data_IF_022016513758
#
_entry.id   IF_022016513758
#
_cell.length_a   1.000
_cell.length_b   1.000
_cell.length_c   1.000
_cell.angle_alpha   90.00
_cell.angle_beta   90.00
_cell.angle_gamma   90.00
#
_symmetry.space_group_name_H-M   'P 1'
#
loop_
_entity.id
_entity.type
_entity.pdbx_description
1 polymer ?
#
# COMPACT_ATOMS: atom_id res chain seq x y z
N UNK A 1 -8.06 -2.68 -29.23
CA UNK A 1 -6.86 -2.64 -29.40
C UNK A 1 -6.38 -0.91 -28.57
N UNK A 2 -7.21 -0.31 -28.18
CA UNK A 2 -6.63 0.91 -27.41
C UNK A 2 -6.30 0.61 -26.01
N UNK A 3 -7.53 -0.19 -25.58
CA UNK A 3 -6.90 -0.50 -23.73
C UNK A 3 -5.92 -1.65 -23.52
N UNK A 4 -5.17 -2.17 -25.03
CA UNK A 4 -4.01 -2.90 -24.67
C UNK A 4 -2.72 -2.19 -24.57
N UNK A 5 -2.81 -1.29 -25.66
CA UNK A 5 -1.56 0.09 -25.48
C UNK A 5 -1.41 1.12 -24.46
N UNK A 6 -2.82 1.28 -23.90
CA UNK A 6 -2.78 2.13 -22.30
C UNK A 6 -2.51 1.07 -21.81
N UNK A 7 -2.42 -0.10 -21.10
CA UNK A 7 -2.13 -0.86 -20.25
C UNK A 7 -0.36 -1.12 -20.40
N UNK A 8 0.39 -1.15 -21.49
CA UNK A 8 1.66 -0.88 -21.96
C UNK A 8 2.09 0.36 -21.43
N UNK A 9 1.79 1.68 -22.12
CA UNK A 9 2.37 2.71 -21.53
C UNK A 9 2.17 2.86 -19.90
N UNK A 10 1.17 3.05 -19.33
CA UNK A 10 1.22 2.77 -17.56
C UNK A 10 1.85 1.76 -17.15
N UNK A 11 2.34 0.50 -17.62
CA UNK A 11 3.31 -0.42 -17.26
C UNK A 11 5.04 0.12 -17.33
N UNK A 12 5.33 0.92 -18.42
CA UNK A 12 6.46 1.52 -18.96
C UNK A 12 6.80 2.43 -17.73
N UNK A 13 5.76 3.69 -17.87
CA UNK A 13 5.89 4.94 -16.93
C UNK A 13 6.19 4.66 -15.48
N UNK A 14 5.42 3.00 -14.97
CA UNK A 14 5.13 2.58 -14.07
C UNK A 14 6.68 2.43 -13.25
N UNK A 15 7.68 1.70 -14.24
CA UNK A 15 8.72 0.79 -14.43
C UNK A 15 10.07 2.02 -14.00
N UNK A 16 9.89 3.09 -14.88
CA UNK A 16 10.58 4.00 -14.92
C UNK A 16 10.44 4.47 -13.16
N UNK A 17 9.35 5.12 -12.65
CA UNK A 17 9.43 5.89 -11.77
C UNK A 17 9.66 5.08 -10.82
N UNK A 18 9.65 4.01 -10.24
CA UNK A 18 9.48 2.79 -9.30
C UNK A 18 10.71 2.84 -9.55
N UNK A 19 11.78 2.25 -10.23
CA UNK A 19 12.93 2.53 -10.58
C UNK A 19 13.51 3.67 -9.91
N UNK A 20 13.01 4.72 -10.12
CA UNK A 20 13.81 5.98 -9.85
C UNK A 20 13.68 6.27 -8.02
N UNK A 21 12.44 5.85 -7.75
CA UNK A 21 11.97 6.12 -6.44
C UNK A 21 12.98 5.20 -5.45
N UNK A 22 12.87 3.70 -5.93
CA UNK A 22 14.31 2.69 -5.41
C UNK A 22 15.30 3.01 -5.58
N UNK A 23 15.95 3.84 -6.42
CA UNK A 23 17.66 4.43 -6.78
C UNK A 23 17.45 5.50 -5.62
N UNK A 24 16.66 6.34 -5.42
CA UNK A 24 17.09 7.44 -4.17
C UNK A 24 16.74 6.86 -2.56
N UNK A 25 16.05 5.53 -3.01
CA UNK A 25 16.13 5.54 -1.47
C UNK A 25 17.30 4.67 -1.31
N UNK A 26 17.41 3.65 -1.80
CA UNK A 26 19.21 3.17 -1.84
C UNK A 26 20.27 4.00 -1.82
N UNK A 27 20.14 5.40 -2.63
CA UNK A 27 21.31 6.10 -2.43
C UNK A 27 21.29 7.02 -1.00
N UNK A 28 20.05 7.09 -0.51
CA UNK A 28 19.76 7.92 0.25
C UNK A 28 20.23 6.87 1.93
N UNK A 29 20.57 5.94 1.66
CA UNK A 29 20.91 4.29 2.56
C UNK A 29 19.72 4.33 3.40
N UNK A 30 18.58 4.11 2.64
CA UNK A 30 17.17 3.72 3.31
C UNK A 30 16.88 2.23 2.99
N UNK A 31 17.61 1.28 2.28
CA UNK A 31 17.13 0.15 1.43
C UNK A 31 19.00 -0.81 1.80
N UNK A 32 18.48 -1.80 2.76
CA UNK A 32 19.67 -2.62 2.63
C UNK A 32 19.16 -4.27 2.68
N UNK A 33 20.52 -4.59 2.25
CA UNK A 33 20.04 -6.23 2.23
C UNK A 33 20.11 -6.90 3.44
N UNK A 34 19.48 -8.04 3.69
CA UNK A 34 19.39 -8.80 4.94
C UNK A 34 18.41 -10.47 4.60
N UNK A 35 18.44 -10.77 5.21
CA UNK A 35 17.82 -11.91 5.29
C UNK A 35 16.83 -12.18 5.88
N UNK A 36 15.70 -12.59 5.46
CA UNK A 36 14.06 -12.59 6.31
C UNK A 36 13.95 -14.00 6.13
N UNK A 37 13.63 -14.29 7.65
CA UNK A 37 13.09 -15.77 8.30
C UNK A 37 11.81 -15.82 8.98
N UNK A 38 10.96 -16.51 8.99
CA UNK A 38 9.62 -16.51 8.94
C UNK A 38 8.49 -17.26 8.00
N UNK A 39 7.55 -17.23 9.23
CA UNK A 39 6.04 -17.96 8.42
C UNK A 39 5.63 -16.97 7.05
N UNK A 40 5.87 -17.74 5.64
CA UNK A 40 5.04 -16.93 4.90
C UNK A 40 3.55 -18.20 4.33
N UNK A 41 2.39 -17.23 3.95
CA UNK A 41 1.36 -17.67 3.14
C UNK A 41 1.64 -17.42 2.13
N UNK A 42 1.35 -18.54 0.71
CA UNK A 42 1.67 -18.26 -0.38
C UNK A 42 0.56 -17.92 -1.17
N UNK A 43 -0.55 -18.13 -0.33
CA UNK A 43 -1.84 -17.51 -0.66
C UNK A 43 -2.41 -16.69 -0.04
N UNK A 44 -1.80 -15.47 1.14
CA UNK A 44 -2.53 -14.47 1.49
C UNK A 44 -1.18 -13.30 0.93
N UNK A 45 0.00 -14.11 0.17
CA UNK A 45 1.12 -13.76 -0.22
C UNK A 45 1.96 -12.25 1.19
N UNK A 46 1.82 -13.05 2.40
CA UNK A 46 2.30 -12.45 3.54
C UNK A 46 3.02 -13.33 4.30
N UNK A 47 3.43 -12.64 5.19
CA UNK A 47 4.65 -12.76 6.22
C UNK A 47 3.61 -12.65 7.56
N UNK A 48 3.66 -13.68 8.53
CA UNK A 48 2.92 -13.56 9.86
C UNK A 48 4.25 -13.78 10.72
N UNK A 49 3.77 -13.45 11.88
CA UNK A 49 4.34 -13.54 13.78
C UNK A 49 4.05 -14.58 13.86
N UNK A 50 4.91 -15.09 14.94
CA UNK A 50 4.31 -16.38 15.21
C UNK A 50 3.17 -16.79 16.16
N UNK A 51 2.63 -15.34 16.86
CA UNK A 51 1.73 -15.54 17.75
C UNK A 51 0.53 -15.15 16.47
N UNK A 52 0.62 -15.15 15.34
CA UNK A 52 -0.66 -14.69 14.53
C UNK A 52 -0.83 -16.61 14.01
N UNK A 53 -0.03 -17.32 13.97
CA UNK A 53 -0.20 -18.69 13.82
C UNK A 53 -0.40 -19.97 14.57
N UNK A 54 -1.05 -20.63 14.22
CA UNK A 54 -1.58 -21.97 15.15
C UNK A 54 -0.95 -23.06 14.39
N UNK A 55 -0.84 -24.60 15.30
CA UNK A 55 -0.36 -25.54 14.54
C UNK A 55 -1.47 -26.67 14.67
N UNK A 56 -1.66 -27.59 13.45
CA UNK A 56 -2.69 -28.17 13.82
C UNK A 56 -1.69 -29.94 12.73
N UNK A 57 -1.62 -31.00 13.30
CA UNK A 57 -1.28 -31.91 12.48
C UNK A 57 0.02 -31.89 11.77
N UNK A 58 0.82 -31.49 12.52
CA UNK A 58 1.58 -30.71 11.85
C UNK A 58 2.24 -29.58 10.48
N UNK A 59 0.93 -29.29 10.88
CA UNK A 59 0.88 -28.32 9.54
C UNK A 59 0.86 -26.79 10.89
N UNK A 60 1.11 -25.23 9.73
CA UNK A 60 0.83 -24.64 10.04
C UNK A 60 0.14 -23.40 9.66
N UNK A 61 -1.11 -22.60 10.05
CA UNK A 61 -1.94 -21.89 9.56
C UNK A 61 -1.96 -20.52 9.89
N UNK A 62 -2.42 -19.67 9.38
CA UNK A 62 -2.53 -18.06 9.68
C UNK A 62 -4.16 -18.39 10.46
N UNK A 63 -4.28 -18.25 11.86
CA UNK A 63 -5.39 -17.88 12.63
C UNK A 63 -6.36 -17.26 12.25
N UNK A 64 -6.21 -16.13 11.41
CA UNK A 64 -7.33 -14.96 10.84
C UNK A 64 -7.68 -15.52 8.86
N UNK A 65 -6.91 -15.75 8.69
CA UNK A 65 -7.48 -16.52 7.54
C UNK A 65 -7.69 -17.90 7.62
N UNK A 66 -6.91 -18.95 7.68
CA UNK A 66 -7.18 -19.93 7.76
C UNK A 66 -6.11 -20.68 6.79
N UNK A 67 -5.04 -20.05 6.43
CA UNK A 67 -4.05 -20.39 5.34
C UNK A 67 -2.93 -20.69 5.83
N UNK A 68 -2.44 -21.82 5.14
CA UNK A 68 -1.21 -22.17 5.05
C UNK A 68 0.06 -21.62 5.06
N UNK A 69 0.79 -21.80 5.91
CA UNK A 69 2.23 -21.34 5.83
C UNK A 69 3.11 -21.85 6.20
N UNK A 70 3.93 -21.62 5.65
CA UNK A 70 5.70 -22.06 5.40
C UNK A 70 6.69 -21.81 6.08
N UNK A 71 7.75 -22.40 7.01
CA UNK A 71 9.13 -21.51 6.98
C UNK A 71 10.02 -20.96 6.21
N UNK A 72 10.10 -19.95 5.82
CA UNK A 72 10.91 -19.49 4.51
C UNK A 72 12.03 -18.57 5.16
N UNK A 73 13.28 -19.06 4.52
CA UNK A 73 14.17 -18.16 4.43
C UNK A 73 14.95 -18.00 3.55
N UNK A 74 14.75 -15.96 3.39
CA UNK A 74 15.04 -16.13 1.78
C UNK A 74 16.14 -14.47 2.23
N UNK A 75 17.09 -13.97 1.57
CA UNK A 75 17.59 -13.03 0.97
C UNK A 75 16.27 -11.86 0.37
N UNK A 76 16.26 -10.81 1.48
CA UNK A 76 15.21 -9.57 1.13
C UNK A 76 15.95 -8.09 1.07
N UNK A 77 15.55 -7.14 0.06
CA UNK A 77 15.85 -5.74 0.44
C UNK A 77 14.79 -4.89 1.59
N UNK A 78 15.68 -4.48 2.29
CA UNK A 78 14.64 -3.92 3.72
C UNK A 78 14.97 -2.55 3.78
N UNK A 79 13.45 -1.99 3.74
CA UNK A 79 13.17 -0.80 3.76
C UNK A 79 13.11 0.12 5.56
N UNK A 80 14.30 0.83 5.91
CA UNK A 80 14.66 0.81 7.27
C UNK A 80 13.28 1.77 7.79
N UNK A 81 11.87 1.06 8.08
CA UNK A 81 10.76 1.63 8.13
C UNK A 81 10.91 2.20 10.18
N UNK A 82 11.80 1.21 10.35
CA UNK A 82 11.90 1.40 12.32
C UNK A 82 12.59 3.16 12.55
N UNK A 83 13.13 3.16 11.48
CA UNK A 83 13.88 4.73 11.96
C UNK A 83 12.69 5.61 11.67
N UNK A 84 11.54 5.88 10.82
CA UNK A 84 10.78 6.57 10.61
C UNK A 84 9.49 6.42 11.52
N UNK A 85 9.75 6.07 12.84
CA UNK A 85 8.42 6.03 13.66
C UNK A 85 8.13 6.85 14.49
N UNK A 86 9.37 7.96 15.02
CA UNK A 86 9.09 9.38 15.45
C UNK A 86 9.13 10.33 15.01
N UNK A 87 9.25 10.28 13.43
CA UNK A 87 9.30 11.37 12.00
C UNK A 87 7.74 11.32 11.62
N UNK A 88 6.97 9.98 11.96
CA UNK A 88 5.77 9.98 11.18
C UNK A 88 4.75 10.74 12.51
N UNK A 89 4.88 10.10 13.77
CA UNK A 89 4.45 10.66 14.52
C UNK A 89 4.11 12.24 15.45
N UNK A 90 5.82 12.93 14.92
CA UNK A 90 5.59 14.25 14.52
C UNK A 90 4.93 14.81 13.21
N UNK A 91 4.96 13.88 12.26
CA UNK A 91 4.29 14.77 11.55
C UNK A 91 2.95 14.68 11.55
N UNK A 92 2.02 13.52 12.08
CA UNK A 92 0.70 13.43 12.76
C UNK A 92 0.26 14.28 13.56
N UNK A 93 1.17 14.63 14.74
CA UNK A 93 1.23 15.60 16.02
C UNK A 93 0.70 16.92 14.94
N UNK A 94 1.60 17.84 13.77
CA UNK A 94 1.84 18.68 13.22
C UNK A 94 0.65 18.88 12.21
N UNK A 95 0.02 17.44 12.00
CA UNK A 95 -0.65 17.52 10.68
C UNK A 95 -1.83 17.14 11.16
N UNK A 96 -2.67 16.99 11.98
CA UNK A 96 -4.05 16.68 12.46
C UNK A 96 -4.87 15.93 11.77
N UNK A 97 -4.96 16.56 10.51
CA UNK A 97 -6.03 16.53 9.69
C UNK A 97 -5.71 15.67 8.48
N UNK A 98 -4.15 15.01 8.51
CA UNK A 98 -3.59 14.03 7.16
C UNK A 98 -3.93 12.78 7.48
N UNK A 99 -4.72 11.82 8.21
CA UNK A 99 -5.57 10.98 8.21
C UNK A 99 -6.80 11.29 9.02
N UNK A 100 -8.10 10.94 8.18
CA UNK A 100 -9.28 10.51 8.60
C UNK A 100 -10.07 9.59 8.00
N UNK A 101 -11.09 9.50 8.76
CA UNK A 101 -11.88 9.96 9.93
C UNK A 101 -10.60 9.71 11.21
N UNK A 102 -11.33 10.61 12.28
CA UNK A 102 -10.67 10.31 13.94
C UNK A 102 -10.09 9.11 14.11
N UNK A 103 -11.28 8.30 13.92
CA UNK A 103 -10.76 6.74 14.32
C UNK A 103 -9.46 5.80 13.48
N UNK A 104 -9.64 6.29 12.70
CA UNK A 104 -8.73 5.49 11.65
C UNK A 104 -7.33 6.39 11.81
N UNK A 105 -7.26 7.62 12.52
CA UNK A 105 -6.03 8.30 12.91
C UNK A 105 -5.31 7.67 13.85
N UNK A 106 -6.20 7.30 14.74
CA UNK A 106 -6.31 6.70 16.04
C UNK A 106 -5.70 5.39 16.07
N UNK A 107 -5.95 4.70 15.21
CA UNK A 107 -6.33 3.23 14.74
C UNK A 107 -4.32 3.44 14.46
N UNK A 108 -3.77 4.09 13.43
CA UNK A 108 -2.66 4.29 12.73
C UNK A 108 -1.28 5.13 13.91
N UNK A 109 -1.72 6.03 14.91
CA UNK A 109 -1.22 6.53 15.91
C UNK A 109 -0.82 5.11 16.38
N UNK A 110 -1.61 4.25 17.09
CA UNK A 110 -1.46 3.19 18.09
C UNK A 110 -0.94 2.23 17.52
N UNK A 111 -0.83 2.06 16.10
CA UNK A 111 -0.02 1.10 15.59
C UNK A 111 1.47 1.70 14.92
N UNK A 112 1.58 2.49 15.11
CA UNK A 112 3.18 3.22 15.02
C UNK A 112 3.85 3.43 15.89
N UNK A 113 2.83 3.42 17.58
CA UNK A 113 3.79 3.36 18.24
C UNK A 113 3.61 2.36 19.01
N UNK A 114 3.24 1.16 18.75
CA UNK A 114 3.49 -0.20 19.45
C UNK A 114 4.99 -0.63 18.59
N UNK A 115 5.70 0.31 18.26
CA UNK A 115 6.83 0.10 17.50
C UNK A 115 6.82 -0.46 15.71
N UNK A 116 7.09 0.52 14.90
CA UNK A 116 7.62 -0.01 13.67
C UNK A 116 8.60 -1.31 13.63
N UNK A 117 8.68 -1.92 12.55
CA UNK A 117 9.98 -2.74 11.87
C UNK A 117 10.25 -2.94 10.77
N UNK A 118 11.59 -3.56 10.16
CA UNK A 118 12.03 -2.23 8.98
C UNK A 118 11.09 -3.59 7.81
N UNK A 119 10.18 -3.18 6.60
CA UNK A 119 9.68 -3.42 5.90
C UNK A 119 10.48 -4.10 4.86
N UNK A 120 10.21 -5.18 4.70
CA UNK A 120 10.55 -5.98 3.27
C UNK A 120 9.85 -5.57 1.97
N UNK A 121 11.07 -5.22 1.21
CA UNK A 121 10.40 -4.39 -0.11
C UNK A 121 11.32 -4.98 -1.57
N UNK A 122 11.66 -6.06 -1.48
CA UNK A 122 11.80 -7.12 -2.28
C UNK A 122 11.27 -8.89 -2.43
N UNK A 123 11.65 -9.21 -3.68
CA UNK A 123 10.78 -10.88 -3.48
C UNK A 123 11.97 -11.41 -4.52
N UNK A 124 12.78 -12.54 -4.30
CA UNK A 124 13.75 -13.51 -5.02
C UNK A 124 12.47 -14.47 -5.97
N UNK A 125 11.89 -15.02 -5.18
CA UNK A 125 10.83 -16.12 -5.05
C UNK A 125 10.01 -16.03 -6.56
N UNK A 126 9.77 -14.46 -6.89
CA UNK A 126 8.58 -14.52 -8.07
C UNK A 126 9.75 -13.96 -9.56
N UNK A 127 9.42 -14.34 -10.62
CA UNK A 127 9.67 -13.86 -12.07
C UNK A 127 9.48 -12.94 -12.67
N UNK A 128 8.20 -12.52 -12.01
CA UNK A 128 7.37 -11.69 -12.76
C UNK A 128 7.28 -9.86 -11.60
N UNK A 129 7.34 -9.49 -12.35
CA UNK A 129 7.29 -7.60 -11.31
C UNK A 129 8.31 -6.83 -11.97
N UNK A 130 8.44 -5.51 -11.08
CA UNK A 130 10.32 -4.75 -11.56
C UNK A 130 10.72 -5.02 -10.75
N UNK A 131 12.16 -5.22 -12.15
CA UNK A 131 13.38 -5.71 -11.15
C UNK A 131 13.99 -4.51 -10.38
N UNK A 132 14.77 -5.13 -10.10
CA UNK A 132 15.38 -3.65 -8.71
C UNK A 132 17.18 -3.26 -10.04
N UNK A 133 17.14 -1.93 -9.93
CA UNK A 133 18.48 -1.83 -11.16
C UNK A 133 19.40 -2.21 -10.36
N UNK A 134 19.90 -2.42 -9.03
CA UNK A 134 21.06 -2.59 -8.59
C UNK A 134 21.44 -4.37 -8.36
N UNK A 135 19.60 -5.29 -8.57
CA UNK A 135 20.34 -6.55 -8.54
C UNK A 135 18.93 -7.37 -9.08
N UNK A 136 19.15 -7.42 -10.23
CA UNK A 136 17.91 -8.31 -11.26
C UNK A 136 17.58 -9.90 -10.85
N UNK A 137 18.10 -10.16 -9.62
CA UNK A 137 17.50 -11.21 -9.42
C UNK A 137 16.26 -10.87 -8.50
N UNK A 138 16.38 -9.87 -7.67
CA UNK A 138 15.31 -9.29 -7.01
C UNK A 138 13.97 -8.75 -7.92
N UNK A 139 12.91 -8.85 -7.33
CA UNK A 139 11.85 -7.99 -7.88
C UNK A 139 11.78 -6.98 -6.82
N UNK A 140 10.93 -5.45 -7.31
CA UNK A 140 10.56 -4.88 -5.85
C UNK A 140 9.31 -5.67 -5.55
N UNK A 141 8.67 -5.31 -4.46
CA UNK A 141 7.66 -5.73 -3.60
C UNK A 141 6.38 -4.64 -4.23
N UNK A 142 5.48 -5.13 -4.49
CA UNK A 142 4.19 -4.48 -5.31
C UNK A 142 3.57 -3.65 -4.72
N UNK A 143 3.63 -3.23 -3.06
CA UNK A 143 3.06 -2.47 -2.37
C UNK A 143 3.92 -0.87 -2.64
N UNK A 144 5.39 -0.77 -2.90
CA UNK A 144 6.23 0.06 -3.39
C UNK A 144 6.12 0.35 -4.77
N UNK A 145 5.87 -0.33 -5.56
CA UNK A 145 5.27 0.11 -6.93
C UNK A 145 3.86 0.60 -7.05
N UNK A 146 2.61 -0.31 -5.85
CA UNK A 146 1.35 0.48 -6.86
C UNK A 146 1.33 1.92 -5.45
N UNK A 147 2.22 1.93 -4.85
CA UNK A 147 2.01 3.75 -4.10
C UNK A 147 2.44 4.53 -4.76
N UNK A 148 3.60 4.01 -5.93
CA UNK A 148 4.51 4.89 -6.88
C UNK A 148 3.56 5.49 -7.79
N UNK A 149 2.35 4.61 -7.70
CA UNK A 149 1.98 4.87 -9.64
C UNK A 149 1.01 6.28 -8.99
N UNK A 150 0.78 6.62 -7.62
CA UNK A 150 0.43 8.04 -7.61
C UNK A 150 1.30 9.07 -8.16
N UNK A 151 2.46 8.41 -8.31
CA UNK A 151 3.45 9.65 -8.89
C UNK A 151 3.87 9.16 -10.07
N UNK A 152 3.64 8.40 -11.05
CA UNK A 152 4.13 7.84 -11.94
C UNK A 152 3.10 8.16 -13.55
N UNK A 153 1.18 8.32 -12.68
CA UNK A 153 0.21 8.90 -13.18
C UNK A 153 0.59 10.01 -13.98
N UNK A 154 1.29 10.73 -12.87
CA UNK A 154 1.97 12.55 -13.16
C UNK A 154 3.53 12.61 -14.45
N UNK A 155 3.48 11.65 -14.75
CA UNK A 155 4.94 11.70 -15.25
C UNK A 155 6.58 11.58 -14.43
N UNK A 156 6.40 10.77 -13.25
CA UNK A 156 7.39 11.08 -12.16
C UNK A 156 8.23 9.55 -12.86
N UNK A 157 9.70 10.15 -12.79
CA UNK A 157 10.67 11.51 -12.15
C UNK A 157 10.71 12.72 -12.68
N UNK A 158 10.22 13.00 -13.87
CA UNK A 158 9.75 14.63 -14.19
C UNK A 158 8.84 15.70 -13.50
N UNK A 159 10.14 16.01 -12.31
CA UNK A 159 8.94 17.00 -11.32
C UNK A 159 8.77 18.07 -12.00
N UNK A 160 9.06 18.61 -13.10
CA UNK A 160 9.16 19.89 -13.83
C UNK A 160 7.59 19.65 -14.69
N UNK A 161 6.51 18.66 -15.37
CA UNK A 161 5.79 18.41 -15.67
C UNK A 161 4.90 19.04 -15.19
N UNK A 162 3.93 19.49 -16.06
CA UNK A 162 2.53 20.39 -15.52
C UNK A 162 2.09 19.35 -14.71
N UNK A 163 1.79 17.92 -15.31
CA UNK A 163 0.39 17.10 -14.28
C UNK A 163 1.46 16.95 -13.02
N UNK A 164 2.30 16.85 -12.91
CA UNK A 164 3.33 16.78 -11.62
C UNK A 164 2.86 18.23 -11.06
N UNK A 165 3.17 19.09 -11.22
CA UNK A 165 2.97 20.42 -10.70
C UNK A 165 1.90 20.85 -10.25
N UNK A 166 0.39 20.55 -10.74
CA UNK A 166 -0.81 20.64 -11.01
C UNK A 166 -1.61 19.82 -9.88
N UNK A 167 -0.72 18.50 -9.67
CA UNK A 167 -1.64 17.25 -8.89
C UNK A 167 -0.79 17.06 -8.10
N UNK A 168 0.45 17.03 -7.46
CA UNK A 168 1.15 16.55 -6.55
C UNK A 168 1.79 18.32 -5.70
N UNK A 169 1.41 17.84 -4.73
CA UNK A 169 1.02 16.54 -3.93
C UNK A 169 -0.43 16.62 -3.91
N UNK A 170 -1.15 15.84 -4.04
CA UNK A 170 -1.96 14.94 -3.54
C UNK A 170 -2.66 15.71 -2.46
N UNK A 171 -4.30 16.48 -3.04
CA UNK A 171 -5.07 16.61 -2.17
C UNK A 171 -5.40 15.91 -0.71
N UNK A 172 -6.55 14.83 -1.78
CA UNK A 172 -6.87 13.42 -0.88
C UNK A 172 -6.43 12.25 -1.57
N UNK A 173 -5.65 11.01 -0.43
CA UNK A 173 -5.99 9.66 -0.92
C UNK A 173 -6.96 9.44 -0.48
N UNK A 174 -8.07 8.65 -1.35
CA UNK A 174 -9.47 8.02 -0.95
C UNK A 174 -8.71 6.55 -0.41
N UNK A 175 -9.23 6.12 0.30
CA UNK A 175 -8.86 4.74 -0.07
C UNK A 175 -9.64 3.77 1.35
N UNK A 176 -9.94 2.10 1.09
CA UNK A 176 -10.56 1.75 1.93
C UNK A 176 -9.56 1.34 3.23
N UNK A 177 -10.46 0.79 4.23
CA UNK A 177 -9.91 0.38 5.31
C UNK A 177 -8.24 -0.18 5.85
N UNK A 178 -8.77 -1.78 4.69
CA UNK A 178 -7.99 -2.57 4.38
C UNK A 178 -6.27 -2.38 4.30
N UNK A 179 -6.36 -0.93 3.23
CA UNK A 179 -4.99 -0.46 2.87
C UNK A 179 -4.76 0.59 3.45
N UNK A 180 -4.80 1.17 5.21
CA UNK A 180 -4.97 2.10 5.33
C UNK A 180 -3.63 2.29 5.70
N UNK A 181 -2.45 1.19 6.16
CA UNK A 181 -1.51 1.25 6.88
C UNK A 181 -0.46 1.80 5.44
N UNK A 182 -0.45 1.22 4.46
CA UNK A 182 0.06 1.41 3.56
C UNK A 182 -0.07 2.72 2.90
N UNK A 183 -1.22 3.51 3.35
CA UNK A 183 -1.34 5.05 2.37
C UNK A 183 -0.38 5.75 3.58
N UNK A 184 -0.72 5.35 5.18
CA UNK A 184 -1.07 6.45 6.01
C UNK A 184 0.61 6.28 6.64
N UNK A 185 1.32 5.23 6.63
CA UNK A 185 2.06 5.10 7.02
C UNK A 185 3.52 4.60 6.30
N UNK A 186 3.48 3.54 5.36
CA UNK A 186 4.70 2.96 4.15
C UNK A 186 4.76 4.25 3.54
N UNK A 187 3.89 4.83 2.67
CA UNK A 187 3.63 5.85 1.29
C UNK A 187 4.26 7.26 1.97
N UNK A 188 4.09 7.66 3.34
CA UNK A 188 4.94 8.31 4.07
C UNK A 188 6.33 8.52 4.20
N UNK A 189 6.59 7.37 4.79
CA UNK A 189 7.86 6.89 4.99
C UNK A 189 8.88 6.99 4.13
N UNK A 190 8.34 5.95 2.54
CA UNK A 190 8.90 6.72 1.78
C UNK A 190 9.52 7.96 0.84
N UNK A 191 8.28 8.87 0.96
CA UNK A 191 8.39 10.11 0.53
C UNK A 191 9.05 10.51 1.33
N UNK A 192 9.10 11.15 2.56
CA UNK A 192 9.60 11.12 3.69
C UNK A 192 11.54 11.01 2.89
N UNK A 193 11.52 9.71 3.02
CA UNK A 193 13.27 9.15 2.79
C UNK A 193 13.97 9.60 1.57
N UNK A 194 12.71 9.96 0.32
CA UNK A 194 12.97 10.28 -0.80
C UNK A 194 13.08 11.37 -1.00
N UNK A 195 12.69 12.09 0.07
CA UNK A 195 12.51 13.60 0.18
C UNK A 195 11.54 14.78 -0.68
N UNK A 196 10.75 13.37 -0.99
CA UNK A 196 9.58 14.33 -2.00
C UNK A 196 8.02 14.59 -0.89
N UNK A 197 7.18 15.35 -1.52
CA UNK A 197 6.73 16.27 -0.94
C UNK A 197 5.31 14.92 -0.82
N UNK A 198 4.71 15.20 0.58
CA UNK A 198 3.48 14.26 0.95
C UNK A 198 2.28 14.77 0.27
N UNK A 199 1.53 13.31 0.11
CA UNK A 199 -0.08 14.17 0.25
C UNK A 199 -0.63 14.91 1.21
N UNK A 200 -1.76 15.94 1.07
CA UNK A 200 -2.26 16.07 1.79
C UNK A 200 -3.12 16.09 3.41
N UNK A 201 -3.66 14.80 2.16
CA UNK A 201 -4.64 14.40 3.17
C UNK A 201 -5.07 12.49 2.70
N UNK A 202 -5.31 11.55 3.89
CA UNK A 202 -5.70 10.02 3.16
C UNK A 202 -6.85 10.51 4.36
N UNK A 203 -8.06 9.60 3.58
CA UNK A 203 -9.18 9.27 3.87
C UNK A 203 -9.45 7.91 3.56
N UNK A 204 -9.42 7.17 4.69
CA UNK A 204 -9.64 5.62 4.89
C UNK A 204 -11.59 5.40 5.29
N UNK A 205 -12.20 4.96 3.86
CA UNK A 205 -13.79 4.91 4.29
C UNK A 205 -14.02 3.27 4.75
N UNK A 206 -14.89 3.15 5.37
CA UNK A 206 -15.37 1.60 6.30
C UNK A 206 -15.15 0.67 4.91
N UNK A 207 -16.04 -0.43 5.12
CA UNK A 207 -16.23 -1.89 4.31
C UNK A 207 -17.25 -0.96 3.55
N UNK A 208 -17.31 -1.18 1.89
CA UNK A 208 -18.80 -1.47 1.34
C UNK A 208 -19.62 -3.07 1.36
N UNK A 209 -20.94 -2.74 1.85
CA UNK A 209 -21.91 -3.90 2.30
C UNK A 209 -22.45 -3.73 1.34
N UNK A 210 -22.80 -5.13 0.82
CA UNK A 210 -24.21 -5.22 0.38
C UNK A 210 -25.08 -6.00 1.32
N UNK A 211 -26.10 -5.54 1.31
CA UNK A 211 -26.91 -5.88 2.82
C UNK A 211 -26.08 -5.61 4.03
N UNK A 212 -26.12 -6.73 5.01
CA UNK A 212 -25.25 -6.75 6.00
C UNK A 212 -23.77 -7.41 6.22
N UNK A 213 -23.92 -7.72 4.87
CA UNK A 213 -21.93 -8.54 4.79
C UNK A 213 -21.26 -7.57 3.41
N UNK A 214 -19.95 -7.68 3.89
CA UNK A 214 -19.08 -6.96 3.27
C UNK A 214 -18.77 -7.74 1.65
N UNK A 215 -19.24 -6.56 0.95
CA UNK A 215 -18.66 -6.62 -0.58
C UNK A 215 -17.64 -7.61 -1.04
N UNK A 216 -17.61 -8.67 -1.01
CA UNK A 216 -16.68 -9.30 -2.24
C UNK A 216 -16.71 -9.82 -3.36
N UNK A 217 -15.35 -10.06 -3.84
CA UNK A 217 -15.84 -11.41 -5.56
C UNK A 217 -15.71 -12.75 -4.68
N UNK A 218 -15.48 -13.23 -3.73
CA UNK A 218 -15.77 -14.84 -3.83
C UNK A 218 -16.60 -15.08 -2.80
N UNK A 219 -17.64 -13.45 -2.90
CA UNK A 219 -18.76 -13.91 -2.12
C UNK A 219 -19.92 -13.87 -3.35
N UNK A 220 -19.89 -13.26 -4.21
CA UNK A 220 -20.61 -13.01 -5.13
C UNK A 220 -21.68 -12.26 -5.01
N UNK A 221 -21.36 -11.17 -4.44
CA UNK A 221 -22.43 -10.43 -4.06
C UNK A 221 -22.31 -8.61 -4.19
N UNK A 222 -21.57 -8.82 -5.48
CA UNK A 222 -20.57 -7.26 -6.11
C UNK A 222 -21.68 -6.29 -6.66
N UNK A 223 -22.05 -5.65 -6.80
CA UNK A 223 -22.60 -4.99 -7.31
C UNK A 223 -22.31 -4.31 -8.07
N UNK A 224 -22.37 -3.76 -9.71
CA UNK A 224 -21.72 -3.26 -10.52
C UNK A 224 -21.49 -2.05 -10.44
N UNK A 225 -20.44 -0.89 -10.17
CA UNK A 225 -20.52 0.32 -9.73
C UNK A 225 -20.85 1.44 -11.35
N UNK A 226 -20.67 0.47 -12.00
CA UNK A 226 -21.56 1.21 -13.46
C UNK A 226 -22.84 1.05 -14.41
N UNK A 227 -23.74 0.26 -13.27
CA UNK A 227 -24.97 0.00 -13.05
C UNK A 227 -25.46 0.80 -11.85
N UNK A 228 -25.31 0.86 -11.35
CA UNK A 228 -25.71 2.04 -10.23
C UNK A 228 -25.48 3.02 -10.92
N UNK A 229 -24.57 3.66 -11.26
CA UNK A 229 -24.33 5.03 -11.61
C UNK A 229 -24.94 5.60 -12.94
N UNK A 230 -25.57 4.50 -13.41
CA UNK A 230 -26.69 5.05 -14.42
C UNK A 230 -27.99 5.00 -14.02
N UNK A 231 -28.23 4.21 -12.89
CA UNK A 231 -29.61 4.49 -12.24
C UNK A 231 -30.03 6.20 -11.63
N UNK A 232 -28.56 5.92 -10.41
CA UNK A 232 -28.68 7.09 -9.31
C UNK A 232 -27.87 7.89 -9.72
N UNK A 233 -26.84 8.46 -11.00
CA UNK A 233 -25.89 9.05 -11.73
C UNK A 233 -24.82 9.28 -10.46
N UNK A 234 -23.48 9.04 -10.67
CA UNK A 234 -22.43 9.04 -9.83
C UNK A 234 -21.85 9.91 -8.71
N UNK A 235 -22.59 11.15 -8.82
CA UNK A 235 -22.44 12.24 -7.68
C UNK A 235 -22.93 11.32 -6.10
N UNK A 236 -24.84 11.40 -6.44
CA UNK A 236 -25.15 10.24 -5.71
C UNK A 236 -24.42 8.79 -5.22
N UNK A 237 -23.97 8.21 -6.52
CA UNK A 237 -23.51 7.19 -5.26
C UNK A 237 -22.02 7.70 -4.53
N UNK A 238 -21.29 8.01 -5.27
CA UNK A 238 -19.91 8.49 -4.42
C UNK A 238 -20.77 9.29 -2.91
N UNK A 239 -21.41 10.25 -3.18
CA UNK A 239 -21.82 10.82 -1.78
C UNK A 239 -22.40 9.56 -0.74
N UNK A 240 -23.36 9.36 -0.96
CA UNK A 240 -24.05 8.08 -0.30
C UNK A 240 -22.18 6.72 0.15
N UNK A 241 -22.09 6.16 -0.38
CA UNK A 241 -21.01 5.11 -0.13
C UNK A 241 -19.74 5.80 0.76
N UNK A 242 -19.92 7.36 0.73
CA UNK A 242 -18.69 8.29 1.71
C UNK A 242 -19.30 7.81 2.97
N UNK A 243 -20.39 8.41 3.33
CA UNK A 243 -21.18 8.93 3.84
C UNK A 243 -21.60 7.90 5.05
N UNK A 244 -22.13 6.82 4.38
CA UNK A 244 -22.55 5.51 4.87
C UNK A 244 -22.26 4.59 6.56
N UNK A 245 -21.16 5.07 6.58
CA UNK A 245 -20.12 4.66 7.77
C UNK A 245 -19.57 5.44 8.67
N UNK A 246 -20.37 6.93 9.07
CA UNK A 246 -19.75 7.91 9.30
C UNK A 246 -20.86 7.80 11.03
N UNK A 247 -21.55 6.65 10.73
CA UNK A 247 -22.64 6.72 11.73
C UNK A 247 -23.09 4.94 12.56
N UNK A 248 -22.05 4.27 12.42
CA UNK A 248 -21.78 2.97 13.27
C UNK A 248 -20.36 3.06 14.04
#
# INVERSE_FOLDING_TARGET
IMRRRQRQMCIRDSIKSVQHLWKILEDQNQIYMSKYEGWYSVSDEAFYQPDEIESKENKHFVISSGSPVEWVEEESFFFKLSEWEKPLLKFYDENPKFILPEGRRNEVISFVKNGLKDLSVSRKTFSWGIKIPSNNEHIIYVWLDALTNYLSALNYPNTKDELYKNFWPADVHIIGKDILRFHAIYWPAFLMAAKLPLPKRVYGHGWILSGDEKMSKSKGNILDPLEIINVYGLDTVSYTHLRAHETG
#
